data_IF_841686547635
#
_entry.id   IF_841686547635
#
_cell.length_a   1.000
_cell.length_b   1.000
_cell.length_c   1.000
_cell.angle_alpha   90.00
_cell.angle_beta   90.00
_cell.angle_gamma   90.00
#
_symmetry.space_group_name_H-M   'P 1'
#
loop_
_entity.id
_entity.type
_entity.pdbx_description
1 polymer ?
#
# COMPACT_ATOMS: atom_id res chain seq x y z
N UNK A 1 -1.71 -38.65 -0.32
CA UNK A 1 -1.75 -37.12 -1.07
C UNK A 1 -2.33 -37.69 -2.16
N UNK A 2 -3.01 -36.75 -2.66
CA UNK A 2 -3.35 -37.53 -4.24
C UNK A 2 -2.67 -37.26 -5.33
N UNK A 3 -2.51 -38.31 -6.28
CA UNK A 3 -1.47 -38.03 -7.28
C UNK A 3 -1.03 -37.02 -8.33
N UNK A 4 -1.92 -36.40 -8.02
CA UNK A 4 -2.09 -35.21 -8.86
C UNK A 4 -1.62 -34.00 -7.68
N UNK A 5 -1.14 -33.98 -6.49
CA UNK A 5 -0.32 -33.22 -5.45
C UNK A 5 0.66 -32.03 -5.86
N UNK A 6 0.28 -31.07 -6.71
CA UNK A 6 1.62 -30.22 -6.78
C UNK A 6 2.57 -28.79 -5.98
N UNK A 7 1.68 -29.10 -5.07
CA UNK A 7 2.41 -28.84 -4.00
C UNK A 7 3.97 -28.93 -3.46
N UNK A 8 4.08 -30.66 -3.74
CA UNK A 8 5.23 -31.08 -3.39
C UNK A 8 5.00 -32.57 -4.11
N UNK A 9 5.98 -32.19 -5.17
CA UNK A 9 6.26 -33.69 -6.12
C UNK A 9 6.31 -34.72 -5.22
N UNK A 10 7.73 -34.71 -3.97
CA UNK A 10 7.93 -35.63 -3.49
C UNK A 10 7.31 -37.11 -2.54
N UNK A 11 6.10 -35.76 -2.33
CA UNK A 11 4.99 -36.61 -1.67
C UNK A 11 3.88 -37.37 -2.19
N UNK A 12 3.61 -36.53 -3.39
CA UNK A 12 2.93 -37.14 -4.12
C UNK A 12 2.08 -38.84 -4.71
N UNK A 13 0.92 -38.72 -4.23
CA UNK A 13 0.86 -40.20 -4.30
C UNK A 13 0.98 -41.13 -3.23
N UNK A 14 1.64 -40.58 -2.48
CA UNK A 14 2.40 -41.12 -1.43
C UNK A 14 1.44 -41.63 -0.45
N UNK A 15 1.35 -42.66 0.73
CA UNK A 15 0.58 -42.71 1.97
C UNK A 15 1.68 -41.98 3.30
N UNK A 16 0.26 -41.20 3.97
CA UNK A 16 0.75 -40.88 5.06
C UNK A 16 0.22 -40.49 6.09
N UNK A 17 0.63 -41.10 7.26
CA UNK A 17 0.23 -41.42 8.69
C UNK A 17 0.14 -40.09 9.98
N UNK A 18 -0.93 -40.08 10.36
CA UNK A 18 -0.88 -38.17 10.86
C UNK A 18 -1.30 -38.58 11.68
N UNK A 19 -0.51 -38.10 13.70
CA UNK A 19 -1.07 -38.10 14.66
C UNK A 19 -1.46 -36.92 15.37
N UNK A 20 -2.80 -36.54 15.50
CA UNK A 20 -3.54 -35.75 15.38
C UNK A 20 -3.89 -35.42 17.08
N UNK A 21 -3.38 -34.55 17.84
CA UNK A 21 -3.97 -34.59 19.32
C UNK A 21 -5.05 -33.27 19.04
N UNK A 22 -5.92 -33.51 19.85
CA UNK A 22 -7.25 -32.59 19.77
C UNK A 22 -7.23 -31.75 21.15
N UNK A 23 -6.87 -30.24 20.68
CA UNK A 23 -6.86 -29.57 22.19
C UNK A 23 -7.92 -28.80 23.26
N UNK A 24 -9.05 -28.76 21.98
CA UNK A 24 -10.30 -28.01 22.17
C UNK A 24 -11.15 -28.07 21.17
N UNK A 25 -12.08 -28.60 21.25
CA UNK A 25 -13.23 -28.82 20.26
C UNK A 25 -14.44 -27.13 20.80
N UNK A 26 -15.10 -26.38 20.17
CA UNK A 26 -15.25 -25.23 20.42
C UNK A 26 -16.69 -25.30 19.45
N UNK A 27 -17.64 -25.28 20.08
CA UNK A 27 -19.19 -25.09 19.23
C UNK A 27 -19.41 -23.70 18.99
N UNK A 28 -19.75 -23.38 17.27
CA UNK A 28 -19.63 -21.78 17.12
C UNK A 28 -21.19 -21.79 16.86
N UNK A 29 -22.18 -20.64 17.92
CA UNK A 29 -23.23 -20.42 17.09
C UNK A 29 -23.28 -18.70 16.75
N UNK A 30 -23.83 -18.51 15.70
CA UNK A 30 -24.18 -17.41 15.18
C UNK A 30 -25.52 -16.49 15.87
N UNK A 31 -25.17 -15.68 16.60
CA UNK A 31 -26.40 -15.01 17.61
C UNK A 31 -27.47 -14.91 16.35
N UNK A 32 -28.60 -14.32 16.51
CA UNK A 32 -29.90 -13.73 16.13
C UNK A 32 -29.45 -12.19 15.79
N UNK A 33 -29.55 -11.83 14.60
CA UNK A 33 -29.10 -10.39 14.18
C UNK A 33 -30.41 -9.67 14.92
N UNK A 34 -30.46 -8.75 15.75
CA UNK A 34 -31.68 -8.03 16.42
C UNK A 34 -31.34 -7.04 16.94
N UNK A 35 -32.28 -6.34 17.85
CA UNK A 35 -31.87 -4.79 18.63
C UNK A 35 -30.84 -5.21 20.19
N UNK A 36 -31.13 -6.15 20.25
CA UNK A 36 -30.22 -6.75 21.59
C UNK A 36 -28.86 -6.89 21.09
N UNK A 37 -28.20 -7.82 19.83
CA UNK A 37 -27.22 -7.76 19.69
C UNK A 37 -26.73 -6.73 19.36
N UNK A 38 -27.46 -6.07 18.03
CA UNK A 38 -26.82 -4.62 18.05
C UNK A 38 -26.19 -3.52 19.03
N UNK A 39 -26.91 -3.76 20.16
CA UNK A 39 -26.79 -2.83 21.42
C UNK A 39 -25.50 -3.05 22.20
N UNK A 40 -25.39 -4.62 21.69
CA UNK A 40 -24.21 -5.22 22.39
C UNK A 40 -22.61 -5.13 21.60
N UNK A 41 -22.42 -5.11 20.69
CA UNK A 41 -21.49 -4.88 19.35
C UNK A 41 -21.27 -3.57 18.88
N UNK A 42 -22.31 -1.92 19.39
CA UNK A 42 -22.03 -1.09 18.67
C UNK A 42 -22.39 0.23 19.33
N UNK A 43 -22.82 1.39 19.22
CA UNK A 43 -23.57 2.02 19.76
C UNK A 43 -24.31 2.68 19.15
N UNK A 44 -25.07 1.32 18.52
CA UNK A 44 -26.68 2.07 17.98
C UNK A 44 -27.71 0.69 18.83
N UNK A 45 -28.85 1.44 18.66
CA UNK A 45 -29.76 0.58 19.64
C UNK A 45 -30.80 -0.12 18.85
N UNK A 46 -30.88 0.33 17.59
CA UNK A 46 -32.25 -0.98 16.72
C UNK A 46 -30.87 -1.41 15.39
N UNK A 47 -31.24 -2.36 15.11
CA UNK A 47 -31.18 -3.09 13.96
C UNK A 47 -30.82 -2.15 12.80
N UNK A 48 -32.24 -1.07 12.48
CA UNK A 48 -32.30 -0.24 11.31
C UNK A 48 -31.36 1.00 11.80
N UNK A 49 -31.17 1.08 12.63
CA UNK A 49 -29.35 2.13 13.05
C UNK A 49 -28.52 2.15 12.36
N UNK A 50 -28.22 0.47 12.80
CA UNK A 50 -26.84 -0.45 12.83
C UNK A 50 -26.39 -0.52 11.19
N UNK A 51 -27.80 -0.67 10.26
CA UNK A 51 -27.90 -0.60 8.73
C UNK A 51 -27.80 0.69 8.02
N UNK A 52 -28.10 1.36 8.94
CA UNK A 52 -27.57 2.65 8.68
C UNK A 52 -26.13 3.36 8.48
N UNK A 53 -25.78 2.87 9.72
CA UNK A 53 -24.96 3.12 9.82
C UNK A 53 -23.56 2.75 9.13
N UNK A 54 -24.16 1.09 8.49
CA UNK A 54 -22.95 0.24 8.06
C UNK A 54 -22.64 0.67 6.75
N UNK A 55 -23.86 1.06 5.91
CA UNK A 55 -23.82 1.73 4.88
C UNK A 55 -23.38 3.19 4.69
N UNK A 56 -23.69 3.85 5.42
CA UNK A 56 -22.99 4.92 5.87
C UNK A 56 -21.28 4.66 5.75
N UNK A 57 -20.81 4.29 6.56
CA UNK A 57 -18.90 3.73 6.77
C UNK A 57 -18.79 3.17 5.25
N UNK A 58 -19.88 1.94 4.95
CA UNK A 58 -19.08 1.04 3.40
C UNK A 58 -19.22 2.21 2.32
N UNK A 59 -20.11 3.29 2.00
CA UNK A 59 -20.19 4.15 1.02
C UNK A 59 -19.32 5.46 1.06
N UNK A 60 -18.82 5.60 2.23
CA UNK A 60 -17.92 6.34 2.68
C UNK A 60 -16.50 6.11 2.24
N UNK A 61 -16.16 4.62 2.90
CA UNK A 61 -14.79 3.63 2.69
C UNK A 61 -14.65 3.89 0.93
N UNK A 62 -15.76 3.14 0.40
CA UNK A 62 -15.56 3.41 -1.39
C UNK A 62 -15.61 4.21 -1.71
N UNK A 63 -15.81 5.55 -1.39
CA UNK A 63 -15.97 6.40 -1.87
C UNK A 63 -14.13 7.21 -1.93
N UNK A 64 -13.71 7.42 -0.79
CA UNK A 64 -12.14 7.49 -0.30
C UNK A 64 -11.05 6.78 -1.08
N UNK A 65 -11.39 5.43 -1.20
CA UNK A 65 -10.59 4.30 -1.34
C UNK A 65 -10.96 4.21 -2.91
N UNK A 66 -11.63 4.90 -4.10
CA UNK A 66 -11.95 5.11 -5.77
C UNK A 66 -11.19 6.56 -5.68
N UNK A 67 -11.54 7.68 -4.79
CA UNK A 67 -10.65 8.79 -4.79
C UNK A 67 -9.11 8.75 -4.64
N UNK A 68 -8.41 7.85 -4.02
CA UNK A 68 -6.97 7.63 -3.44
C UNK A 68 -6.47 6.99 -4.95
N UNK A 69 -7.37 5.80 -5.35
CA UNK A 69 -7.43 4.99 -6.89
C UNK A 69 -7.08 6.18 -7.73
N UNK A 70 -7.82 7.17 -7.82
CA UNK A 70 -8.25 8.22 -8.84
C UNK A 70 -7.20 9.03 -8.66
N UNK A 71 -6.43 9.41 -8.04
CA UNK A 71 -5.11 10.34 -7.64
C UNK A 71 -3.58 8.86 -8.02
N UNK A 72 -3.67 7.74 -7.42
CA UNK A 72 -2.59 6.90 -8.05
C UNK A 72 -2.60 7.09 -9.43
N UNK A 73 -3.55 6.63 -9.90
CA UNK A 73 -3.77 6.76 -12.06
C UNK A 73 -3.48 7.86 -12.28
N UNK A 74 -3.55 9.42 -11.76
CA UNK A 74 -3.54 10.30 -12.18
C UNK A 74 -1.78 10.85 -12.09
N UNK A 75 -1.61 10.76 -10.73
CA UNK A 75 0.64 10.06 -10.45
C UNK A 75 1.05 9.47 -11.60
N UNK A 76 0.72 8.13 -11.74
CA UNK A 76 1.01 7.35 -12.84
C UNK A 76 1.06 8.12 -13.82
N UNK A 77 -0.23 8.29 -14.60
CA UNK A 77 0.12 9.20 -16.07
C UNK A 77 0.97 10.06 -16.03
N UNK A 78 1.21 11.01 -14.85
CA UNK A 78 2.20 12.46 -14.90
C UNK A 78 3.27 11.51 -14.90
N UNK A 79 3.61 10.69 -14.10
CA UNK A 79 5.19 10.05 -14.23
C UNK A 79 5.45 9.83 -15.35
N UNK A 80 4.53 8.29 -15.80
CA UNK A 80 4.50 8.18 -17.48
C UNK A 80 5.07 8.80 -18.78
N UNK A 81 3.86 10.12 -18.53
CA UNK A 81 3.92 11.24 -19.87
C UNK A 81 5.16 12.29 -19.44
N UNK A 82 6.12 11.95 -18.44
CA UNK A 82 7.45 13.35 -18.02
C UNK A 82 8.18 12.50 -18.62
N UNK A 83 9.19 13.30 -19.12
CA UNK A 83 10.08 13.26 -19.93
C UNK A 83 11.78 13.28 -19.67
N UNK A 84 11.84 13.02 -18.91
CA UNK A 84 13.24 12.97 -17.69
C UNK A 84 14.50 12.74 -19.15
N UNK A 85 15.00 13.70 -18.96
CA UNK A 85 16.09 13.31 -19.97
C UNK A 85 17.51 13.60 -19.22
N UNK A 86 17.57 13.85 -17.91
CA UNK A 86 19.08 13.74 -17.09
C UNK A 86 18.62 13.92 -15.96
N UNK A 87 19.12 13.70 -15.01
CA UNK A 87 19.05 13.57 -13.15
C UNK A 87 20.55 13.85 -12.60
N UNK A 88 20.25 14.51 -11.37
CA UNK A 88 21.63 14.38 -10.63
C UNK A 88 22.17 12.90 -9.78
N UNK A 89 23.26 12.66 -10.37
CA UNK A 89 23.53 11.27 -9.99
C UNK A 89 23.85 11.15 -8.45
N UNK A 90 24.08 12.04 -7.64
CA UNK A 90 23.84 11.62 -6.13
C UNK A 90 22.42 11.61 -5.83
N UNK A 91 21.37 12.05 -6.29
CA UNK A 91 20.22 12.06 -6.26
C UNK A 91 19.90 10.33 -6.66
N UNK A 92 20.16 9.77 -7.65
CA UNK A 92 20.07 8.40 -7.63
C UNK A 92 21.14 7.48 -7.17
N UNK A 93 21.89 7.64 -6.82
CA UNK A 93 22.54 7.11 -5.66
C UNK A 93 22.35 7.14 -4.40
N UNK A 94 21.63 7.86 -3.93
CA UNK A 94 20.53 8.33 -2.69
C UNK A 94 19.53 7.03 -2.55
N UNK A 95 18.60 6.94 -3.40
CA UNK A 95 17.67 5.95 -3.87
C UNK A 95 17.99 4.42 -3.73
N UNK A 96 18.85 4.89 -4.95
CA UNK A 96 19.48 3.05 -4.71
C UNK A 96 20.30 2.71 -3.60
N UNK A 97 20.74 3.42 -2.81
CA UNK A 97 21.06 3.02 -1.23
C UNK A 97 19.89 2.80 0.13
N UNK A 98 19.30 3.73 -0.43
CA UNK A 98 17.96 3.51 0.45
C UNK A 98 17.23 2.55 0.18
N UNK A 99 16.61 1.80 -1.10
CA UNK A 99 16.30 0.70 -2.27
C UNK A 99 17.10 -0.94 -1.74
N UNK A 100 18.47 -0.83 -1.87
CA UNK A 100 19.38 -1.51 -1.48
C UNK A 100 19.04 -2.09 -0.01
N UNK A 101 18.89 -0.77 0.78
CA UNK A 101 18.65 -1.19 2.46
C UNK A 101 17.45 -1.79 2.53
N UNK A 102 16.56 -1.57 2.25
CA UNK A 102 15.02 -1.71 2.18
C UNK A 102 14.83 -3.34 1.42
N UNK A 103 15.92 -3.90 0.74
CA UNK A 103 15.75 -5.57 0.40
C UNK A 103 16.64 -5.92 1.26
N UNK A 104 17.66 -5.65 2.00
CA UNK A 104 18.35 -6.22 2.98
C UNK A 104 17.71 -6.55 4.15
N UNK A 105 17.32 -5.51 4.51
CA UNK A 105 16.25 -5.59 5.93
C UNK A 105 14.90 -6.03 5.56
N UNK A 106 14.22 -6.56 3.97
CA UNK A 106 13.15 -7.53 3.76
C UNK A 106 14.02 -9.00 3.75
N UNK A 107 14.89 -9.24 3.44
CA UNK A 107 15.94 -10.53 3.51
C UNK A 107 16.48 -10.79 5.04
N UNK A 108 16.41 -10.21 6.09
CA UNK A 108 16.64 -10.10 7.09
C UNK A 108 15.37 -10.61 7.69
N UNK A 109 14.13 -9.97 7.69
CA UNK A 109 12.82 -10.43 8.17
C UNK A 109 12.62 -11.50 7.87
N UNK A 110 12.36 -12.28 6.35
CA UNK A 110 12.58 -13.60 5.63
C UNK A 110 13.34 -14.74 6.39
N UNK A 111 14.32 -14.23 7.33
CA UNK A 111 15.63 -15.14 7.38
C UNK A 111 16.13 -15.56 6.56
N UNK A 112 16.59 -14.83 5.52
CA UNK A 112 17.18 -15.50 4.31
C UNK A 112 19.03 -14.61 4.44
N UNK A 113 20.18 -14.80 4.05
CA UNK A 113 20.97 -14.33 3.51
C UNK A 113 20.84 -13.94 2.14
N UNK A 114 21.12 -12.00 2.06
CA UNK A 114 20.80 -11.68 1.28
C UNK A 114 21.30 -11.94 0.13
N UNK A 115 22.78 -12.20 -0.36
CA UNK A 115 23.14 -12.71 -1.30
C UNK A 115 22.28 -14.20 -2.19
N UNK A 116 21.69 -15.01 -1.09
CA UNK A 116 20.43 -15.70 -1.17
C UNK A 116 19.20 -15.06 -1.77
N UNK A 117 18.66 -13.90 -1.24
CA UNK A 117 17.85 -13.57 -1.54
C UNK A 117 17.57 -12.89 -3.09
N UNK A 118 19.20 -12.46 -3.59
CA UNK A 118 18.97 -11.95 -4.65
C UNK A 118 18.97 -13.18 -5.77
N UNK A 119 19.69 -14.18 -5.62
CA UNK A 119 19.78 -15.22 -5.99
C UNK A 119 18.37 -15.89 -6.80
N UNK A 120 17.67 -15.83 -5.07
CA UNK A 120 16.40 -16.55 -6.17
C UNK A 120 15.08 -15.95 -6.21
N UNK A 121 15.46 -14.61 -6.25
CA UNK A 121 13.91 -13.27 -6.12
C UNK A 121 14.20 -12.61 -7.22
N UNK A 122 15.52 -11.90 -7.08
CA UNK A 122 15.97 -10.63 -7.96
C UNK A 122 17.64 -10.36 -8.26
N UNK A 123 17.71 -9.48 -9.16
CA UNK A 123 19.46 -9.10 -9.49
C UNK A 123 19.54 -7.85 -8.80
N UNK A 124 20.80 -7.23 -8.41
CA UNK A 124 21.01 -6.01 -8.61
C UNK A 124 20.53 -4.84 -9.35
N UNK A 125 20.14 -5.34 -11.00
CA UNK A 125 19.90 -4.60 -11.92
C UNK A 125 18.39 -4.19 -12.07
N UNK A 126 17.75 -5.37 -11.13
CA UNK A 126 16.62 -4.82 -10.33
C UNK A 126 16.01 -3.83 -9.59
N UNK A 127 16.86 -3.92 -8.61
CA UNK A 127 17.00 -3.05 -7.40
C UNK A 127 16.87 -1.47 -7.61
N UNK A 128 18.44 -1.39 -9.12
CA UNK A 128 18.25 -0.33 -9.71
C UNK A 128 17.59 0.33 -10.51
N UNK A 129 16.41 -0.33 -10.99
CA UNK A 129 15.47 -0.51 -11.80
C UNK A 129 14.21 0.43 -10.94
N UNK A 130 14.16 -0.31 -9.62
CA UNK A 130 12.90 0.09 -8.95
C UNK A 130 13.46 1.42 -8.14
N UNK A 131 14.62 1.41 -8.07
CA UNK A 131 15.46 3.12 -7.35
C UNK A 131 15.18 3.79 -8.57
N UNK A 132 15.63 3.74 -9.91
CA UNK A 132 15.26 4.79 -10.57
C UNK A 132 14.17 5.09 -11.27
N UNK A 133 12.86 3.99 -11.05
CA UNK A 133 11.91 4.62 -11.12
C UNK A 133 11.20 5.19 -9.84
N UNK A 134 11.51 4.88 -8.72
CA UNK A 134 11.27 5.91 -7.40
C UNK A 134 11.73 7.38 -7.31
N UNK A 135 13.16 7.41 -7.88
CA UNK A 135 13.37 8.42 -8.26
C UNK A 135 12.88 9.38 -9.37
N UNK A 136 12.29 8.78 -10.34
CA UNK A 136 11.88 9.56 -11.43
C UNK A 136 10.36 10.27 -10.59
N UNK A 137 9.05 8.85 -10.19
CA UNK A 137 8.19 9.47 -9.03
C UNK A 137 8.45 10.87 -8.56
N UNK A 138 9.70 10.61 -7.74
CA UNK A 138 10.10 11.86 -6.60
C UNK A 138 9.93 12.66 -7.60
N UNK A 139 11.01 13.03 -9.07
CA UNK A 139 11.36 14.36 -9.54
C UNK A 139 10.03 14.91 -10.01
N UNK A 140 9.24 14.09 -10.55
CA UNK A 140 7.60 14.36 -11.22
C UNK A 140 6.90 15.07 -10.25
N UNK A 141 7.06 14.58 -8.82
CA UNK A 141 5.96 15.15 -7.61
C UNK A 141 6.75 15.93 -7.76
N UNK A 142 7.77 16.61 -6.89
CA UNK A 142 8.76 17.94 -7.22
C UNK A 142 8.13 18.73 -7.92
N UNK A 143 8.51 18.32 -9.31
CA UNK A 143 8.25 19.22 -10.60
C UNK A 143 6.83 19.96 -10.44
N UNK A 144 5.77 18.95 -9.95
CA UNK A 144 4.42 19.24 -10.05
C UNK A 144 4.47 20.42 -8.57
N UNK A 145 4.68 20.05 -7.83
CA UNK A 145 4.80 21.20 -6.45
C UNK A 145 5.58 22.14 -6.53
N UNK A 146 6.38 22.24 -7.41
CA UNK A 146 7.27 23.63 -7.25
C UNK A 146 6.10 24.73 -8.33
N UNK A 147 5.80 23.81 -9.38
CA UNK A 147 5.09 24.61 -10.37
C UNK A 147 3.63 25.05 -9.78
N UNK A 148 3.26 24.33 -9.06
CA UNK A 148 1.89 24.52 -8.25
C UNK A 148 1.98 25.24 -7.12
N UNK A 149 2.98 25.15 -6.74
CA UNK A 149 2.88 25.89 -5.37
C UNK A 149 2.43 25.47 -4.50
N UNK A 150 2.49 24.59 -3.97
CA UNK A 150 2.68 23.12 -3.23
C UNK A 150 3.43 23.24 -2.60
N UNK A 151 3.41 23.36 -1.21
CA UNK A 151 4.96 23.13 0.09
C UNK A 151 4.38 22.52 1.36
N UNK A 152 5.36 21.83 2.00
CA UNK A 152 4.89 21.59 2.98
C UNK A 152 6.19 22.91 3.52
N UNK A 153 5.11 23.40 5.11
CA UNK A 153 6.19 23.89 5.96
C UNK A 153 6.64 23.15 7.12
N UNK A 154 8.58 23.06 6.81
CA UNK A 154 8.97 22.38 7.94
C UNK A 154 8.90 22.21 9.22
N UNK A 155 8.11 23.71 9.75
CA UNK A 155 7.43 23.98 11.24
C UNK A 155 6.30 23.09 11.51
N UNK A 156 5.70 22.84 10.45
CA UNK A 156 4.28 22.07 10.19
C UNK A 156 4.64 20.65 9.99
N UNK A 157 5.50 19.81 9.47
CA UNK A 157 5.94 18.92 8.85
C UNK A 157 5.14 17.60 9.99
N UNK A 158 4.98 17.66 11.15
CA UNK A 158 4.67 16.94 12.34
C UNK A 158 3.53 16.81 12.22
N UNK A 159 2.79 18.20 11.98
CA UNK A 159 0.96 18.19 11.37
C UNK A 159 0.76 17.22 10.07
N UNK A 160 1.78 17.54 9.60
CA UNK A 160 1.32 17.17 7.63
C UNK A 160 0.95 15.78 8.10
N UNK A 161 2.67 15.17 9.33
CA UNK A 161 2.79 13.55 9.09
C UNK A 161 2.20 12.87 10.13
N UNK A 162 1.31 13.48 10.64
CA UNK A 162 0.70 12.81 11.74
C UNK A 162 -0.68 11.81 11.48
N UNK A 163 -1.12 12.24 10.29
CA UNK A 163 -2.47 11.14 9.62
C UNK A 163 -1.29 9.98 8.96
N UNK A 164 0.12 9.84 8.83
CA UNK A 164 0.82 9.36 7.95
C UNK A 164 1.60 8.30 9.54
N UNK A 165 1.67 9.05 10.67
CA UNK A 165 1.84 8.12 11.82
C UNK A 165 0.92 7.20 12.79
N UNK A 166 -0.35 7.59 11.95
CA UNK A 166 -1.25 6.93 12.31
C UNK A 166 -1.76 5.33 11.30
N UNK A 167 -1.79 5.92 10.03
CA UNK A 167 -1.77 4.94 9.09
C UNK A 167 -0.53 4.05 9.51
N UNK A 168 0.66 4.23 10.06
CA UNK A 168 1.76 3.18 10.01
C UNK A 168 1.79 2.62 11.10
N UNK A 169 0.69 2.64 12.43
CA UNK A 169 0.74 2.34 13.37
C UNK A 169 1.96 2.97 14.52
N UNK A 170 2.41 3.99 14.58
CA UNK A 170 3.20 4.64 15.15
C UNK A 170 2.85 5.30 16.23
N UNK A 171 3.02 5.51 17.56
CA UNK A 171 2.84 6.03 18.49
C UNK A 171 2.92 7.47 18.93
N UNK A 172 3.46 8.26 17.51
CA UNK A 172 3.95 9.56 17.66
C UNK A 172 4.62 9.91 16.07
N UNK A 173 4.82 10.71 15.71
CA UNK A 173 5.67 11.48 14.83
C UNK A 173 6.95 11.59 14.53
N UNK A 174 7.18 11.91 16.00
CA UNK A 174 8.50 11.75 16.34
C UNK A 174 9.20 10.41 16.59
N UNK A 175 8.47 9.41 16.60
CA UNK A 175 9.01 7.67 16.53
C UNK A 175 9.12 7.39 14.89
N UNK A 176 7.84 8.01 13.88
CA UNK A 176 8.08 7.63 12.19
C UNK A 176 9.46 8.12 12.31
N UNK A 177 9.74 9.67 12.75
CA UNK A 177 10.86 9.93 11.84
C UNK A 177 12.45 9.18 12.78
N UNK A 178 12.26 8.84 14.01
CA UNK A 178 13.15 8.25 14.05
C UNK A 178 13.49 7.32 13.27
N UNK A 179 12.69 6.12 12.80
CA UNK A 179 12.61 5.11 12.11
C UNK A 179 12.34 5.14 10.70
N UNK A 180 11.17 6.12 9.77
CA UNK A 180 12.05 6.17 8.45
C UNK A 180 12.68 7.20 7.99
N UNK A 181 13.22 8.33 8.84
CA UNK A 181 14.18 9.68 9.12
C UNK A 181 13.50 10.56 8.19
N UNK A 182 13.62 11.67 8.40
CA UNK A 182 12.49 13.02 7.88
C UNK A 182 12.32 13.29 6.47
N UNK A 183 13.57 12.81 5.60
CA UNK A 183 13.58 13.02 4.20
C UNK A 183 12.53 12.31 3.48
N UNK A 184 12.18 10.94 3.98
CA UNK A 184 11.29 9.77 3.47
C UNK A 184 9.86 10.45 4.01
N UNK A 185 9.75 10.89 4.89
CA UNK A 185 7.98 11.60 5.48
C UNK A 185 7.90 12.85 4.91
N UNK A 186 8.87 13.59 4.26
CA UNK A 186 8.85 14.82 3.22
C UNK A 186 8.16 14.13 2.04
N UNK A 187 9.06 13.45 1.37
CA UNK A 187 8.57 13.01 0.68
C UNK A 187 6.97 12.48 0.08
N UNK A 188 6.79 11.39 1.48
CA UNK A 188 5.70 10.56 0.89
C UNK A 188 4.68 11.71 1.34
N UNK A 189 4.60 12.93 2.75
CA UNK A 189 3.72 13.92 2.42
C UNK A 189 3.40 14.49 1.17
N UNK A 190 4.39 15.04 0.71
CA UNK A 190 4.82 15.36 -0.53
C UNK A 190 3.73 14.82 -1.86
N UNK A 191 4.07 14.10 -1.94
CA UNK A 191 3.48 12.81 -2.24
C UNK A 191 2.38 12.71 -2.56
N UNK A 192 1.55 12.71 -1.61
CA UNK A 192 0.02 12.44 -0.83
C UNK A 192 -0.51 13.96 -1.23
N UNK A 193 0.51 15.13 -0.96
CA UNK A 193 -0.22 16.42 -1.48
C UNK A 193 -0.29 16.68 -3.08
N UNK A 194 0.50 15.91 -3.69
CA UNK A 194 0.63 15.93 -5.39
C UNK A 194 -0.51 15.36 -5.56
N UNK A 195 -0.96 13.91 -5.58
CA UNK A 195 -1.87 13.01 -5.56
C UNK A 195 -3.09 13.63 -4.87
N UNK A 196 -3.76 14.34 -3.80
CA UNK A 196 -4.58 15.04 -4.04
C UNK A 196 -5.24 16.39 -4.53
N UNK A 197 -3.94 16.96 -5.21
CA UNK A 197 -3.78 18.33 -6.37
C UNK A 197 -4.60 17.27 -7.46
N UNK A 198 -3.76 16.51 -8.06
CA UNK A 198 -4.08 15.96 -9.28
C UNK A 198 -5.22 15.18 -9.43
N UNK A 199 -5.67 14.57 -8.17
CA UNK A 199 -7.11 14.13 -8.19
C UNK A 199 -8.19 15.39 -8.88
N UNK A 200 -8.01 16.32 -7.93
CA UNK A 200 -9.20 17.39 -8.08
C UNK A 200 -9.18 18.13 -9.31
N UNK A 201 -7.95 18.24 -9.80
CA UNK A 201 -7.85 18.33 -11.14
C UNK A 201 -8.19 17.37 -12.33
N UNK A 202 -8.03 16.62 -12.29
CA UNK A 202 -8.31 14.96 -12.85
C UNK A 202 -9.82 15.13 -13.51
N UNK A 203 -10.00 15.03 -14.75
CA UNK A 203 -11.35 14.46 -15.08
C UNK A 203 -11.94 12.86 -14.88
N UNK A 204 -12.13 12.58 -13.59
CA UNK A 204 -12.33 11.42 -13.30
C UNK A 204 -13.78 10.89 -13.65
N UNK A 205 -13.56 9.42 -14.43
CA UNK A 205 -14.60 8.91 -14.87
C UNK A 205 -15.25 7.47 -14.24
N UNK A 206 -16.51 7.33 -13.15
CA UNK A 206 -16.86 6.43 -12.47
C UNK A 206 -17.18 5.16 -13.65
N UNK A 207 -16.57 4.20 -13.23
CA UNK A 207 -16.38 2.43 -14.08
C UNK A 207 -17.14 1.58 -12.99
N UNK A 208 -17.80 0.97 -13.27
CA UNK A 208 -17.68 -0.21 -12.66
C UNK A 208 -16.45 -1.27 -12.76
N UNK A 209 -16.21 -2.18 -11.16
CA UNK A 209 -14.99 -2.66 -11.10
C UNK A 209 -14.95 -3.73 -12.40
N UNK A 210 -15.70 -4.58 -12.79
CA UNK A 210 -15.64 -5.19 -14.08
C UNK A 210 -14.78 -4.47 -15.18
N UNK A 211 -15.47 -3.16 -15.39
CA UNK A 211 -15.35 -2.17 -16.41
C UNK A 211 -13.86 -1.54 -15.83
N UNK A 212 -13.39 -1.56 -14.84
CA UNK A 212 -12.03 -0.96 -14.53
C UNK A 212 -11.21 -1.79 -14.99
N UNK A 213 -11.15 -3.09 -14.20
CA UNK A 213 -10.02 -4.43 -15.50
C UNK A 213 -10.38 -4.87 -16.31
N UNK A 214 -11.39 -4.50 -17.07
CA UNK A 214 -10.88 -4.67 -18.66
C UNK A 214 -10.27 -3.64 -19.61
N UNK A 215 -10.65 -2.24 -18.65
CA UNK A 215 -9.52 -0.93 -19.44
C UNK A 215 -8.11 -1.15 -19.01
N UNK A 216 -7.51 -2.02 -17.56
CA UNK A 216 -6.27 -2.49 -17.53
C UNK A 216 -5.55 -3.44 -18.35
N UNK A 217 -6.66 -4.20 -18.64
CA UNK A 217 -6.02 -5.29 -19.95
C UNK A 217 -5.90 -4.81 -21.36
N UNK A 218 -6.72 -3.77 -21.79
CA UNK A 218 -6.51 -3.40 -23.18
C UNK A 218 -5.03 -2.10 -23.17
N UNK A 219 -4.77 -1.65 -22.34
CA UNK A 219 -3.84 -0.56 -22.28
C UNK A 219 -2.63 -1.06 -22.14
N UNK A 220 -2.31 -2.42 -21.75
CA UNK A 220 -0.86 -3.48 -21.56
C UNK A 220 -0.74 -4.36 -23.36
N UNK A 221 -1.79 -4.03 -24.10
CA UNK A 221 -1.56 -4.56 -25.37
C UNK A 221 -1.03 -4.00 -26.45
#
# INVERSE_FOLDING_TARGET
>A
FPKDYDLDETVAGKEAEFTVTVYSVSEVTTPEFNDEFVSRISDCSTTAEYEEYARNVITENSANSSADMAGEDALLQAVTNAGISDYPQDLFDSFYAETYSDYQSYAEFMGMDFDDFLAENMSEDDIKEVAMDSMKEFMVVQAIADKEGIKIDEKNLDTEASDLAEEYEYDSVDELKQDLGISYIYRTVLREKVKDFLYQAAKVTKVTEDEYYQMDTEAVG
#
